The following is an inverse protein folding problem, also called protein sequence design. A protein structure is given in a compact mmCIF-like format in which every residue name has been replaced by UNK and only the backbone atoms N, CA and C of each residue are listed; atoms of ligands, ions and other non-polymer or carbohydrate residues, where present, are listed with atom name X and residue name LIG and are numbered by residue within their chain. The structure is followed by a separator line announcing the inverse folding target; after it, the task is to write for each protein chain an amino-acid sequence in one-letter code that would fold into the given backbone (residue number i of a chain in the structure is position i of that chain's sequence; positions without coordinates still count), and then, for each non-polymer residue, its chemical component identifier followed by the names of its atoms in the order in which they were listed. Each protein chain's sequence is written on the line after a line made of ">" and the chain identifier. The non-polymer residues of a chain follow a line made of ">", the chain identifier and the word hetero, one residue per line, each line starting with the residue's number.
data_IF_249118257920
#
_entry.id   IF_249118257920
#
_cell.length_a   1.000
_cell.length_b   1.000
_cell.length_c   1.000
_cell.angle_alpha   90.00
_cell.angle_beta   90.00
_cell.angle_gamma   90.00
#
_symmetry.space_group_name_H-M   'P 1'
#
loop_
_entity.id
_entity.type
_entity.pdbx_description
1 polymer ?
#
# COMPACT_ATOMS: atom_id res chain seq x y z
N UNK A 1 8.63 -17.38 -28.57
CA UNK A 1 8.63 -16.29 -29.62
C UNK A 1 9.90 -15.27 -29.30
N UNK A 2 10.03 -14.33 -29.76
CA UNK A 2 11.60 -13.73 -29.99
C UNK A 2 10.94 -11.79 -29.32
N UNK A 3 11.31 -11.36 -27.92
CA UNK A 3 10.62 -10.63 -27.55
C UNK A 3 11.87 -9.54 -28.24
N UNK A 4 10.95 -8.50 -28.65
CA UNK A 4 12.09 -7.50 -28.78
C UNK A 4 12.25 -6.39 -28.12
N UNK A 5 13.58 -5.95 -28.16
CA UNK A 5 14.20 -5.17 -27.34
C UNK A 5 13.39 -4.10 -27.21
N UNK A 6 12.39 -3.38 -27.88
CA UNK A 6 11.13 -2.17 -28.08
C UNK A 6 10.34 -2.58 -26.88
N UNK A 7 9.60 -4.23 -26.63
CA UNK A 7 8.68 -4.58 -26.18
C UNK A 7 9.44 -4.70 -24.95
N UNK A 8 10.98 -4.89 -24.37
CA UNK A 8 11.27 -4.93 -22.92
C UNK A 8 11.57 -3.64 -22.78
N UNK A 9 11.79 -2.45 -23.87
CA UNK A 9 12.00 -0.87 -23.15
C UNK A 9 10.98 -0.73 -22.60
N UNK A 10 9.35 -0.38 -23.09
CA UNK A 10 8.09 -0.25 -23.21
C UNK A 10 7.71 -0.34 -21.94
N UNK A 11 7.96 -1.83 -21.62
CA UNK A 11 7.47 -2.60 -20.27
C UNK A 11 8.49 -1.52 -19.64
N UNK A 12 9.35 -1.81 -19.73
CA UNK A 12 10.61 -1.20 -18.62
C UNK A 12 10.03 0.15 -18.36
N UNK A 13 9.74 0.84 -19.48
CA UNK A 13 9.74 2.48 -18.85
C UNK A 13 7.66 2.54 -18.08
N UNK A 14 6.88 1.10 -18.40
CA UNK A 14 5.97 1.60 -17.52
C UNK A 14 5.93 0.90 -16.05
N UNK A 15 6.80 -0.20 -15.73
CA UNK A 15 6.82 -0.90 -14.68
C UNK A 15 8.20 -0.49 -13.59
N UNK A 16 8.95 0.10 -14.62
CA UNK A 16 10.32 0.31 -13.53
C UNK A 16 11.54 -0.86 -13.21
N UNK A 17 10.99 -1.91 -13.55
CA UNK A 17 11.55 -2.98 -13.31
C UNK A 17 13.19 -3.47 -14.27
N UNK A 18 13.76 -3.85 -13.29
CA UNK A 18 14.89 -4.70 -14.15
C UNK A 18 14.97 -5.36 -15.73
N UNK A 19 15.59 -4.97 -16.74
CA UNK A 19 15.64 -5.06 -18.01
C UNK A 19 15.38 -7.11 -18.35
N UNK A 20 16.50 -7.52 -17.35
CA UNK A 20 16.37 -9.07 -17.20
C UNK A 20 14.89 -9.77 -16.66
N UNK A 21 14.17 -8.72 -15.83
CA UNK A 21 12.72 -9.26 -15.15
C UNK A 21 11.71 -8.81 -16.44
N UNK A 22 11.69 -7.51 -17.12
CA UNK A 22 11.25 -7.60 -18.16
C UNK A 22 10.83 -8.52 -19.31
N UNK A 23 12.04 -9.00 -19.57
CA UNK A 23 12.69 -9.94 -20.48
C UNK A 23 11.62 -11.02 -20.30
N UNK A 24 12.31 -11.32 -19.46
CA UNK A 24 11.27 -12.69 -18.48
C UNK A 24 10.04 -12.96 -18.77
N UNK A 25 9.38 -11.48 -17.91
CA UNK A 25 7.58 -11.89 -18.07
C UNK A 25 7.52 -11.65 -19.60
N UNK A 26 7.96 -11.10 -20.42
CA UNK A 26 7.27 -10.87 -22.15
C UNK A 26 7.63 -12.29 -22.57
N UNK A 27 8.72 -12.70 -21.76
CA UNK A 27 8.73 -14.55 -22.35
C UNK A 27 7.73 -14.95 -22.33
N UNK A 28 7.44 -15.20 -20.64
CA UNK A 28 6.50 -16.11 -20.37
C UNK A 28 5.13 -15.51 -20.68
N UNK A 29 4.60 -14.04 -21.43
CA UNK A 29 3.77 -13.90 -21.71
C UNK A 29 3.17 -13.24 -22.87
N UNK A 30 4.20 -14.21 -23.48
CA UNK A 30 4.32 -13.86 -25.43
C UNK A 30 3.91 -13.05 -26.25
N UNK A 31 4.92 -11.82 -25.10
CA UNK A 31 5.01 -10.56 -25.70
C UNK A 31 4.01 -9.73 -25.31
N UNK A 32 2.70 -10.34 -24.88
CA UNK A 32 1.56 -9.19 -24.21
C UNK A 32 2.23 -8.37 -23.33
N UNK A 33 2.48 -7.02 -23.51
CA UNK A 33 2.41 -6.15 -22.49
C UNK A 33 1.91 -6.23 -20.91
N UNK A 34 0.58 -5.94 -21.22
CA UNK A 34 -0.83 -6.32 -20.25
C UNK A 34 -0.33 -7.35 -19.32
N UNK A 35 -0.36 -8.75 -20.04
CA UNK A 35 -0.32 -9.17 -19.32
C UNK A 35 1.17 -9.82 -18.34
N UNK A 36 2.43 -9.15 -19.15
CA UNK A 36 3.82 -8.85 -18.94
C UNK A 36 3.84 -7.90 -17.28
N UNK A 37 2.89 -7.16 -17.62
CA UNK A 37 2.22 -6.10 -16.06
C UNK A 37 2.10 -6.66 -15.21
N UNK A 38 0.69 -7.80 -15.65
CA UNK A 38 0.16 -8.52 -14.65
C UNK A 38 1.07 -9.42 -13.92
N UNK A 39 1.55 -9.86 -14.44
CA UNK A 39 3.14 -10.92 -13.88
C UNK A 39 3.81 -9.94 -13.03
N UNK A 40 4.57 -9.32 -13.38
CA UNK A 40 5.64 -8.44 -12.88
C UNK A 40 5.07 -8.47 -11.71
N UNK A 41 3.67 -7.47 -11.42
CA UNK A 41 3.07 -7.45 -10.36
C UNK A 41 2.89 -8.86 -8.92
N UNK A 42 2.25 -10.15 -9.66
CA UNK A 42 2.09 -11.08 -8.92
C UNK A 42 3.72 -11.35 -8.52
N UNK A 43 5.06 -11.29 -9.66
CA UNK A 43 6.27 -11.75 -9.03
C UNK A 43 6.35 -10.76 -7.85
N UNK A 44 6.43 -9.83 -8.11
CA UNK A 44 6.47 -8.55 -6.77
C UNK A 44 5.82 -8.54 -5.91
N UNK A 45 4.84 -9.28 -5.19
CA UNK A 45 3.97 -9.60 -4.22
C UNK A 45 5.36 -11.20 -3.31
N UNK A 46 5.33 -12.22 -4.68
CA UNK A 46 5.94 -12.86 -3.97
C UNK A 46 7.28 -12.53 -3.86
N UNK A 47 7.97 -11.91 -4.66
CA UNK A 47 9.46 -11.06 -4.25
C UNK A 47 9.09 -10.37 -2.64
N UNK A 48 8.31 -9.54 -2.22
CA UNK A 48 7.90 -8.96 -1.14
C UNK A 48 8.02 -9.89 0.23
N UNK A 49 7.30 -11.04 0.35
CA UNK A 49 6.72 -12.21 0.63
C UNK A 49 7.90 -12.77 1.53
N UNK A 50 9.26 -12.90 0.13
CA UNK A 50 10.20 -13.46 0.44
C UNK A 50 11.16 -12.75 0.78
N UNK A 51 10.99 -11.14 1.19
CA UNK A 51 11.70 -10.57 1.88
C UNK A 51 11.54 -10.18 3.10
N UNK A 52 10.37 -10.54 3.32
CA UNK A 52 9.60 -9.86 4.52
C UNK A 52 10.29 -9.70 6.24
N UNK A 53 11.04 -11.22 5.84
CA UNK A 53 12.31 -11.33 7.33
C UNK A 53 13.29 -10.05 6.96
N UNK A 54 13.68 -9.69 5.84
CA UNK A 54 14.75 -8.78 5.92
C UNK A 54 15.30 -7.63 6.67
N UNK A 55 16.29 -7.12 7.49
CA UNK A 55 16.30 -5.93 8.39
C UNK A 55 16.51 -4.80 7.38
N UNK A 56 15.41 -3.88 7.76
CA UNK A 56 15.22 -2.65 7.04
C UNK A 56 15.70 -1.62 7.81
N UNK A 57 16.79 -0.85 7.77
CA UNK A 57 17.90 0.37 8.37
C UNK A 57 18.21 1.11 8.21
N UNK A 58 17.80 1.51 6.91
CA UNK A 58 18.06 2.58 5.81
C UNK A 58 16.69 2.88 5.33
N UNK A 59 16.21 4.54 4.52
CA UNK A 59 15.28 4.53 4.32
C UNK A 59 14.98 6.23 4.34
N UNK A 60 14.08 6.83 4.51
CA UNK A 60 13.58 8.60 5.07
C UNK A 60 12.51 8.16 5.94
N UNK A 61 12.78 9.46 6.49
CA UNK A 61 11.58 10.43 7.27
C UNK A 61 11.18 11.38 6.37
N UNK A 62 9.88 11.48 5.75
CA UNK A 62 9.10 12.85 4.84
C UNK A 62 8.60 13.17 5.59
N UNK A 63 8.41 14.63 5.79
CA UNK A 63 7.35 15.35 6.08
C UNK A 63 6.04 15.91 5.12
N UNK A 64 4.84 16.40 5.20
CA UNK A 64 4.37 16.78 3.97
C UNK A 64 3.52 17.87 4.89
N UNK A 65 3.28 18.95 4.10
CA UNK A 65 2.21 19.89 4.96
C UNK A 65 1.31 20.29 3.78
N UNK A 66 0.01 19.89 4.30
CA UNK A 66 -0.78 20.07 3.61
C UNK A 66 -1.86 21.66 2.98
N UNK A 67 -2.32 21.79 1.85
CA UNK A 67 -2.66 23.26 1.58
C UNK A 67 -3.40 24.04 2.53
N UNK A 68 -2.64 25.37 3.02
CA UNK A 68 -2.67 25.96 3.88
C UNK A 68 -2.15 26.04 5.74
N UNK A 69 -1.27 25.13 5.62
CA UNK A 69 -0.78 24.56 6.81
C UNK A 69 -1.71 24.02 8.02
N UNK A 70 -3.42 23.69 7.39
CA UNK A 70 -4.09 23.20 8.39
C UNK A 70 -4.09 21.10 8.37
N UNK A 71 -2.96 20.53 7.78
CA UNK A 71 -2.67 19.49 8.00
C UNK A 71 -1.19 19.05 7.68
N UNK A 72 -0.61 18.22 9.03
CA UNK A 72 0.84 17.66 8.42
C UNK A 72 0.85 16.55 8.82
N UNK A 73 1.62 15.99 7.99
CA UNK A 73 2.66 14.32 8.04
C UNK A 73 3.55 14.00 8.39
N UNK A 74 3.77 13.54 9.50
CA UNK A 74 5.64 12.81 9.10
C UNK A 74 5.22 10.97 9.04
N UNK A 75 6.28 10.82 8.12
CA UNK A 75 6.26 9.49 7.42
C UNK A 75 7.63 8.62 7.78
N UNK A 76 7.62 7.58 8.32
CA UNK A 76 8.98 6.61 8.04
C UNK A 76 8.77 5.86 7.55
N UNK A 77 9.18 5.65 6.17
CA UNK A 77 9.93 4.10 5.56
C UNK A 77 10.99 3.89 5.55
N UNK A 78 11.24 2.77 6.25
CA UNK A 78 12.08 1.78 5.79
C UNK A 78 12.86 1.09 4.65
N UNK A 79 14.12 0.97 4.19
CA UNK A 79 14.66 0.04 2.90
C UNK A 79 15.64 -0.43 3.41
N UNK A 80 16.70 -1.71 2.88
CA UNK A 80 17.41 -2.18 3.27
C UNK A 80 18.78 -1.45 3.08
N UNK A 81 18.96 -0.88 1.90
CA UNK A 81 19.93 0.21 1.97
C UNK A 81 19.66 2.00 1.37
N UNK A 82 21.16 2.26 1.72
CA UNK A 82 21.25 3.68 1.85
C UNK A 82 21.00 4.36 0.35
N UNK A 83 21.27 3.38 -0.68
CA UNK A 83 21.08 3.83 -1.89
C UNK A 83 20.21 3.99 -2.31
N UNK A 84 19.18 3.22 -2.04
CA UNK A 84 17.71 3.11 -2.12
C UNK A 84 16.94 4.00 -1.32
N UNK A 85 17.61 4.27 -0.40
CA UNK A 85 16.97 5.73 0.52
C UNK A 85 16.92 6.72 0.11
N UNK A 86 18.35 6.70 -1.02
CA UNK A 86 18.63 8.08 -1.48
C UNK A 86 18.46 8.37 -2.88
N UNK A 87 17.30 7.32 -3.32
CA UNK A 87 16.71 7.61 -4.62
C UNK A 87 15.56 8.06 -5.06
N UNK A 88 15.66 9.04 -6.24
CA UNK A 88 14.37 9.82 -6.71
C UNK A 88 13.16 9.02 -7.00
N UNK A 89 13.03 8.04 -6.84
CA UNK A 89 11.68 7.55 -7.12
C UNK A 89 11.24 7.01 -5.68
N UNK A 90 12.47 6.81 -4.97
CA UNK A 90 11.90 5.99 -3.71
C UNK A 90 11.63 7.49 -2.83
N UNK A 91 11.89 8.68 -3.13
CA UNK A 91 11.43 9.99 -2.34
C UNK A 91 10.00 10.36 -2.82
N UNK A 92 9.96 9.86 -4.04
CA UNK A 92 8.51 10.33 -4.74
C UNK A 92 7.72 9.77 -4.24
N UNK A 93 8.05 8.51 -4.04
CA UNK A 93 6.84 7.00 -3.38
C UNK A 93 6.85 7.35 -1.76
N UNK A 94 7.95 7.58 -1.06
CA UNK A 94 7.62 8.51 0.04
C UNK A 94 6.51 9.45 0.25
N UNK A 95 6.66 10.14 -0.70
CA UNK A 95 6.10 11.51 -0.17
C UNK A 95 4.72 11.24 -0.98
N UNK A 96 4.11 10.66 -1.68
CA UNK A 96 3.21 10.20 -2.08
C UNK A 96 2.05 8.99 -0.79
N UNK A 97 2.75 8.06 0.03
CA UNK A 97 2.30 8.09 1.14
C UNK A 97 2.21 8.95 2.38
N UNK A 98 2.96 10.10 2.04
CA UNK A 98 2.58 11.38 3.07
C UNK A 98 1.36 11.73 2.17
N UNK A 99 1.25 11.61 1.12
CA UNK A 99 -0.08 12.65 0.74
C UNK A 99 -1.58 11.63 0.66
N UNK A 100 -1.25 10.82 0.53
CA UNK A 100 -2.16 9.56 1.30
C UNK A 100 -2.48 9.72 2.20
N UNK A 101 -1.67 9.70 3.52
CA UNK A 101 -1.93 9.58 5.34
C UNK A 101 -3.05 10.90 5.38
N UNK A 102 -2.44 11.99 4.44
CA UNK A 102 -2.66 13.65 4.52
C UNK A 102 -4.31 13.43 4.48
N UNK A 103 -4.80 12.47 3.01
CA UNK A 103 -5.82 12.82 2.65
C UNK A 103 -7.00 12.38 3.17
N UNK A 104 -6.51 10.60 3.65
CA UNK A 104 -7.38 9.42 3.81
C UNK A 104 -7.36 9.04 5.63
N UNK A 105 -6.77 9.93 6.06
CA UNK A 105 -6.78 9.81 8.07
C UNK A 105 -6.66 8.54 7.98
N UNK A 106 -5.57 7.73 7.43
CA UNK A 106 -5.68 6.24 8.11
C UNK A 106 -5.67 5.80 10.07
N UNK A 107 -6.00 5.27 10.32
CA UNK A 107 -5.99 4.98 11.92
C UNK A 107 -4.90 4.29 12.36
N UNK A 108 -4.75 2.98 11.34
CA UNK A 108 -3.47 2.45 11.50
C UNK A 108 -2.84 1.88 10.70
N UNK A 109 -0.96 1.44 10.26
CA UNK A 109 -0.89 0.90 8.91
C UNK A 109 -1.27 -0.82 8.78
N UNK A 110 -1.70 -1.19 9.73
CA UNK A 110 -2.00 -2.58 9.25
C UNK A 110 -3.70 -2.86 10.10
N UNK A 111 -4.24 -4.02 10.15
CA UNK A 111 -5.16 -4.67 10.89
C UNK A 111 -4.81 -4.61 12.39
N UNK A 112 -3.48 -5.47 12.52
CA UNK A 112 -2.63 -5.92 14.05
C UNK A 112 -2.23 -4.90 14.85
N UNK A 113 -2.10 -3.28 14.04
CA UNK A 113 -1.85 -2.07 14.57
C UNK A 113 -3.11 -1.31 14.90
N UNK A 114 -4.88 -2.07 14.64
CA UNK A 114 -5.59 -1.11 14.99
C UNK A 114 -5.86 -1.38 16.78
N UNK A 115 -6.36 0.22 17.04
CA UNK A 115 -6.10 -0.19 19.28
C UNK A 115 -7.70 -1.02 19.33
N UNK A 116 -7.55 -2.25 20.41
CA UNK A 116 -8.20 -3.20 20.66
C UNK A 116 -9.97 -2.41 20.79
N UNK A 117 -9.60 -1.51 21.76
CA UNK A 117 -11.02 -0.36 22.25
C UNK A 117 -11.55 0.06 20.98
N UNK A 118 -11.25 0.83 19.72
CA UNK A 118 -11.89 1.04 18.53
C UNK A 118 -12.51 0.08 17.74
N UNK A 119 -11.78 -0.86 17.71
CA UNK A 119 -11.74 -2.60 17.14
C UNK A 119 -13.30 -2.68 17.52
N UNK A 120 -13.47 -3.05 19.16
CA UNK A 120 -14.69 -3.96 19.72
C UNK A 120 -15.53 -2.59 19.71
N UNK A 121 -15.61 -1.37 19.74
CA UNK A 121 -16.13 -0.31 19.86
C UNK A 121 -17.31 -0.31 18.16
N UNK A 122 -16.40 -0.11 17.41
CA UNK A 122 -16.82 -0.54 15.46
C UNK A 122 -17.57 -1.73 15.81
N UNK A 123 -16.68 -2.84 16.01
CA UNK A 123 -18.16 -4.02 15.78
C UNK A 123 -18.85 -4.42 16.17
N UNK A 124 -18.84 -3.75 17.96
CA UNK A 124 -20.66 -3.25 18.99
C UNK A 124 -21.62 -2.34 17.85
N UNK A 125 -20.97 -1.30 17.74
CA UNK A 125 -21.85 -0.79 16.64
C UNK A 125 -22.51 -1.14 15.81
N UNK A 126 -21.88 -2.37 15.03
CA UNK A 126 -21.99 -2.82 13.66
C UNK A 126 -23.41 -3.86 14.26
N UNK A 127 -22.78 -4.25 15.32
CA UNK A 127 -23.89 -5.87 15.97
C UNK A 127 -24.86 -5.10 16.43
N UNK A 128 -25.33 -3.96 16.62
CA UNK A 128 -25.99 -3.43 17.30
C UNK A 128 -27.04 -2.48 15.98
N UNK A 129 -26.44 -2.09 15.19
CA UNK A 129 -27.07 -1.49 13.88
C UNK A 129 -27.52 -2.94 12.84
N UNK A 130 -27.05 -4.06 12.63
CA UNK A 130 -27.61 -5.30 12.58
C UNK A 130 -28.53 -5.75 13.12
N UNK A 131 -28.49 -6.04 14.40
CA UNK A 131 -29.41 -6.40 14.88
C UNK A 131 -31.28 -5.84 14.97
N UNK A 132 -30.95 -4.29 14.98
CA UNK A 132 -32.10 -3.88 14.45
C UNK A 132 -32.68 -4.11 12.82
N UNK A 133 -32.35 -4.62 12.15
CA UNK A 133 -32.62 -5.09 10.74
C UNK A 133 -33.65 -6.28 11.16
N UNK A 134 -33.81 -7.09 11.85
CA UNK A 134 -34.67 -8.09 12.17
C UNK A 134 -34.42 -9.51 11.52
N UNK A 135 -33.47 -9.57 11.17
CA UNK A 135 -32.86 -10.51 9.94
C UNK A 135 -32.32 -11.93 11.18
N UNK A 136 -32.23 -13.23 10.78
CA UNK A 136 -31.55 -14.05 11.37
C UNK A 136 -30.21 -13.78 11.68
N UNK A 137 -29.76 -14.57 13.33
CA UNK A 137 -28.68 -14.17 13.51
C UNK A 137 -27.64 -14.67 12.61
N UNK A 138 -27.79 -15.32 11.80
CA UNK A 138 -26.57 -16.14 10.64
C UNK A 138 -26.34 -15.22 9.87
N UNK A 139 -27.45 -14.23 9.06
CA UNK A 139 -27.15 -12.77 8.23
C UNK A 139 -26.72 -11.52 9.24
N UNK A 140 -26.85 -11.68 10.00
CA UNK A 140 -26.10 -10.80 11.41
C UNK A 140 -25.18 -10.37 11.03
N UNK A 141 -24.27 -11.87 11.49
CA UNK A 141 -22.69 -12.12 11.59
C UNK A 141 -21.83 -11.86 9.90
N UNK A 142 -23.04 -12.21 8.89
CA UNK A 142 -22.38 -12.03 7.65
C UNK A 142 -22.40 -10.29 7.63
N UNK A 143 -23.38 -9.17 8.21
CA UNK A 143 -23.55 -7.97 7.93
C UNK A 143 -22.39 -7.38 8.58
N UNK A 144 -22.18 -7.98 10.01
CA UNK A 144 -21.05 -7.27 10.65
C UNK A 144 -19.80 -7.28 9.78
N UNK A 145 -19.15 -8.64 9.38
CA UNK A 145 -18.13 -9.25 8.53
C UNK A 145 -17.72 -8.17 7.45
N UNK A 146 -18.83 -7.97 6.81
CA UNK A 146 -19.03 -7.26 6.12
C UNK A 146 -18.62 -5.65 6.35
N UNK A 147 -19.20 -4.90 7.22
CA UNK A 147 -18.79 -4.11 7.62
C UNK A 147 -17.60 -3.60 8.39
N UNK A 148 -17.09 -4.52 8.55
CA UNK A 148 -15.99 -4.76 9.70
C UNK A 148 -14.76 -4.81 8.35
N UNK A 149 -15.12 -5.13 7.56
CA UNK A 149 -14.16 -5.43 6.31
C UNK A 149 -13.86 -4.09 5.76
N UNK A 150 -15.17 -3.54 5.40
CA UNK A 150 -15.55 -2.02 5.00
C UNK A 150 -14.26 -0.97 5.75
N UNK A 151 -14.43 -1.15 7.07
CA UNK A 151 -13.65 -0.74 8.08
C UNK A 151 -12.80 -0.43 8.12
N UNK A 152 -11.81 -1.90 7.76
CA UNK A 152 -10.23 -2.26 7.52
C UNK A 152 -10.01 -1.76 6.21
N UNK A 153 -10.60 -1.69 5.24
CA UNK A 153 -10.14 -1.34 4.04
C UNK A 153 -10.08 0.59 4.19
N UNK A 154 -10.62 1.37 4.91
CA UNK A 154 -10.93 2.76 5.59
C UNK A 154 -9.74 3.22 6.52
N UNK A 155 -9.54 2.14 7.55
CA UNK A 155 -8.86 2.62 8.41
C UNK A 155 -7.85 2.30 8.48
N UNK A 156 -7.34 0.87 7.94
CA UNK A 156 -5.86 0.39 7.09
C UNK A 156 -5.18 0.67 6.10
N UNK A 157 -3.74 1.45 6.55
CA UNK A 157 -3.53 2.31 5.34
C UNK A 157 -2.71 1.47 4.30
N UNK A 158 -2.50 0.14 4.44
CA UNK A 158 -1.96 -0.61 3.50
C UNK A 158 -3.14 -1.28 2.86
N UNK A 159 -4.77 -1.06 2.94
CA UNK A 159 -5.86 -1.63 2.39
C UNK A 159 -6.23 -0.65 1.64
N UNK A 160 -5.92 0.61 2.16
CA UNK A 160 -6.50 1.64 1.21
C UNK A 160 -6.51 1.62 -0.11
N UNK A 161 -7.27 2.14 -1.25
CA UNK A 161 -7.10 2.57 -2.46
C UNK A 161 -6.12 3.64 -2.55
N UNK A 162 -5.28 3.61 -3.55
CA UNK A 162 -3.94 4.82 -3.55
C UNK A 162 -4.83 5.43 -4.14
N UNK A 163 -4.62 7.09 -3.62
CA UNK A 163 -5.47 8.65 -4.17
C UNK A 163 -5.01 8.70 -5.47
N UNK A 164 -3.70 8.52 -5.92
CA UNK A 164 -3.66 9.36 -7.06
C UNK A 164 -4.09 7.75 -8.23
N UNK A 165 -4.09 6.46 -7.64
CA UNK A 165 -4.31 5.52 -8.82
C UNK A 165 -5.05 4.42 -7.52
N UNK A 166 -6.92 4.72 -7.96
CA UNK A 166 -7.27 3.51 -6.88
C UNK A 166 -7.64 2.18 -7.40
N UNK A 167 -7.07 2.13 -8.60
CA UNK A 167 -7.00 0.72 -9.12
C UNK A 167 -6.09 -0.43 -8.26
N UNK A 168 -5.41 -0.18 -7.27
CA UNK A 168 -4.20 -0.68 -6.77
C UNK A 168 -4.22 -0.27 -5.35
N UNK A 169 -3.90 -0.73 -4.33
CA UNK A 169 -3.85 -0.46 -2.67
C UNK A 169 -2.59 -0.44 -2.70
N UNK A 170 -2.00 0.60 -1.20
CA UNK A 170 -1.13 1.26 -1.04
C UNK A 170 -0.32 -0.30 -0.89
N UNK A 171 -0.42 -1.05 -0.23
CA UNK A 171 0.08 -2.51 -0.35
C UNK A 171 0.67 -3.22 -1.54
N UNK A 172 -0.15 -3.28 -2.54
CA UNK A 172 0.24 -2.69 -4.03
C UNK A 172 1.33 -1.58 -4.31
N UNK A 173 1.34 -0.80 -4.02
CA UNK A 173 2.32 0.08 -4.23
C UNK A 173 3.36 -0.22 -3.71
N UNK A 174 3.55 -0.41 -2.45
CA UNK A 174 4.67 -1.10 -1.95
C UNK A 174 5.49 -1.99 -2.36
N UNK A 175 4.38 -3.41 -2.85
CA UNK A 175 5.02 -4.22 -3.51
C UNK A 175 5.65 -3.67 -4.64
N UNK A 176 5.24 -3.02 -5.58
CA UNK A 176 5.33 -2.54 -7.08
C UNK A 176 6.92 -1.82 -7.03
N UNK A 177 7.29 -1.09 -5.55
CA UNK A 177 8.65 -0.60 -5.12
C UNK A 177 9.46 -1.59 -5.19
N UNK A 178 9.40 -2.89 -3.96
CA UNK A 178 10.30 -3.93 -3.99
C UNK A 178 10.57 -4.41 -5.31
N UNK A 179 9.69 -4.69 -6.06
CA UNK A 179 9.98 -5.22 -7.37
C UNK A 179 10.64 -4.71 -7.91
N UNK A 180 11.26 -3.17 -7.99
CA UNK A 180 11.56 -2.36 -8.95
C UNK A 180 13.19 -2.42 -8.25
N UNK A 181 13.27 -2.07 -7.24
CA UNK A 181 14.34 -1.60 -5.71
C UNK A 181 15.06 -3.24 -5.79
N UNK A 182 14.46 -4.29 -5.55
CA UNK A 182 14.52 -5.73 -5.43
C UNK A 182 15.05 -5.51 -3.90
N UNK A 183 14.67 -4.75 -2.93
CA UNK A 183 14.99 -4.92 -1.45
C UNK A 183 13.37 -4.87 -0.83
N UNK A 184 13.45 -5.33 0.56
CA UNK A 184 12.28 -5.13 1.24
C UNK A 184 12.29 -3.54 1.37
N UNK A 185 11.05 -3.21 1.81
CA UNK A 185 10.48 -1.84 1.93
C UNK A 185 9.28 -2.40 3.46
N UNK A 186 9.22 -1.59 4.11
CA UNK A 186 8.21 -1.31 4.91
C UNK A 186 8.19 0.14 5.45
N UNK A 187 6.89 0.02 5.24
CA UNK A 187 6.18 0.99 6.32
C UNK A 187 6.35 1.38 7.90
N UNK A 188 7.14 1.84 8.44
CA UNK A 188 7.34 1.44 10.01
C UNK A 188 6.81 2.30 10.76
N UNK A 189 6.37 4.28 10.36
CA UNK A 189 5.46 4.73 11.34
C UNK A 189 5.02 5.75 10.84
N UNK A 190 3.86 6.19 11.09
CA UNK A 190 3.37 7.56 10.58
C UNK A 190 2.92 8.65 11.92
N UNK A 191 2.74 9.90 11.56
CA UNK A 191 1.63 10.93 12.55
C UNK A 191 1.11 11.49 11.59
N UNK A 192 -0.31 11.81 11.81
CA UNK A 192 -1.01 13.15 10.80
C UNK A 192 -1.44 13.68 11.94
N UNK A 193 -1.75 15.35 11.93
CA UNK A 193 -2.07 16.32 12.59
C UNK A 193 -2.92 16.89 11.71
N UNK A 194 -3.82 17.22 12.14
CA UNK A 194 -5.38 18.03 11.78
C UNK A 194 -5.47 19.52 12.48
N UNK A 195 -5.21 20.30 12.37
CA UNK A 195 -5.84 22.08 13.04
C UNK A 195 -7.36 21.59 13.55
N UNK A 196 -7.77 21.39 14.67
CA UNK A 196 -8.24 21.62 15.48
C UNK A 196 -9.27 20.19 15.94
N UNK A 197 -8.14 19.09 15.36
CA UNK A 197 -8.82 18.08 15.69
C UNK A 197 -8.07 17.83 17.58
N UNK A 198 -8.98 17.06 17.97
CA UNK A 198 -8.68 16.99 19.35
C UNK A 198 -7.99 15.61 20.05
N UNK A 199 -6.87 15.39 20.69
CA UNK A 199 -6.12 14.29 20.93
C UNK A 199 -7.21 13.43 21.62
#
# INVERSE_FOLDING_TARGET
>A
MTVSTSQVKELREKTGVGIMDCKTALKECDGDINKAIDYLRKKGIATAKKRSSRTTSQGQVMSYIHAGGKIGVLVEVNCETDFTGKNEDFAIFVKDLAIQIAATSPVAIDRESIPQDILEKEREIYATQAKESGKPEKVIEKIVEGKLKKFFAEACLLEQPFVKNPDITIQDLINEMIAKTGENIVMRRFVRFQLGESD
#
